data_IF_621670825542
#
_entry.id   IF_621670825542
#
_cell.length_a   1.000
_cell.length_b   1.000
_cell.length_c   1.000
_cell.angle_alpha   90.00
_cell.angle_beta   90.00
_cell.angle_gamma   90.00
#
_symmetry.space_group_name_H-M   'P 1'
#
loop_
_entity.id
_entity.type
_entity.pdbx_description
1 polymer ?
#
# COMPACT_ATOMS: atom_id res chain seq x y z
N UNK A 1 -14.96 -19.96 -4.95
CA UNK A 1 -13.68 -20.19 -4.27
C UNK A 1 -13.33 -18.50 -3.63
N UNK A 2 -12.99 -18.36 -2.52
CA UNK A 2 -13.07 -17.41 -1.00
C UNK A 2 -11.74 -16.11 -1.47
N UNK A 3 -11.91 -16.23 -3.06
CA UNK A 3 -10.33 -15.26 -3.95
C UNK A 3 -11.05 -14.44 -4.16
N UNK A 4 -11.60 -13.59 -4.82
CA UNK A 4 -12.09 -12.84 -5.54
C UNK A 4 -13.25 -11.67 -5.44
N UNK A 5 -12.75 -11.59 -3.84
CA UNK A 5 -14.20 -10.07 -3.75
C UNK A 5 -14.14 -9.00 -2.79
N UNK A 6 -12.81 -8.50 -2.91
CA UNK A 6 -12.50 -7.36 -2.78
C UNK A 6 -12.28 -6.47 -4.18
N UNK A 7 -13.24 -6.31 -5.08
CA UNK A 7 -13.48 -5.29 -5.88
C UNK A 7 -12.70 -5.19 -7.03
N UNK A 8 -12.51 -5.76 -8.23
CA UNK A 8 -11.54 -6.19 -9.02
C UNK A 8 -11.04 -5.10 -9.53
N UNK A 9 -10.22 -3.79 -8.76
CA UNK A 9 -9.75 -2.57 -9.64
C UNK A 9 -8.46 -2.41 -8.87
N UNK A 10 -7.45 -2.29 -9.34
CA UNK A 10 -6.15 -2.00 -8.75
C UNK A 10 -5.66 -0.34 -9.53
N UNK A 11 -4.68 0.35 -8.66
CA UNK A 11 -4.58 1.03 -9.36
C UNK A 11 -3.18 1.10 -9.08
N UNK A 12 -2.20 1.93 -9.95
CA UNK A 12 -0.77 2.58 -10.25
C UNK A 12 -0.28 3.55 -9.31
N UNK A 13 0.79 3.16 -8.22
CA UNK A 13 1.32 4.08 -7.20
C UNK A 13 2.88 3.79 -7.70
N UNK A 14 3.66 4.61 -7.15
CA UNK A 14 5.14 4.39 -7.40
C UNK A 14 5.71 4.27 -6.18
N UNK A 15 6.64 2.89 -5.60
CA UNK A 15 7.68 2.62 -4.80
C UNK A 15 9.07 3.03 -4.86
N UNK A 16 9.68 4.02 -4.62
CA UNK A 16 11.03 4.38 -4.93
C UNK A 16 10.82 4.42 -6.54
N UNK A 17 10.25 5.16 -6.49
CA UNK A 17 10.21 5.27 -8.38
C UNK A 17 9.77 4.22 -9.36
N UNK A 18 9.45 3.09 -8.79
CA UNK A 18 9.08 2.15 -9.49
C UNK A 18 7.72 2.23 -9.65
N UNK A 19 6.84 1.64 -10.79
CA UNK A 19 5.68 1.35 -10.52
C UNK A 19 4.99 0.18 -10.26
N UNK A 20 3.78 0.20 -8.98
CA UNK A 20 3.37 -1.10 -8.38
C UNK A 20 1.61 -0.96 -8.86
N UNK A 21 1.20 -2.10 -9.25
CA UNK A 21 -0.17 -2.05 -8.81
C UNK A 21 -0.73 -2.44 -7.71
N UNK A 22 -1.49 -1.47 -7.04
CA UNK A 22 -1.97 -2.55 -5.56
C UNK A 22 -3.57 -2.22 -6.01
N UNK A 23 -4.10 -3.25 -4.52
CA UNK A 23 -5.77 -2.38 -4.58
C UNK A 23 -5.84 -1.25 -3.97
N UNK A 24 -7.21 -0.91 -4.49
CA UNK A 24 -7.73 0.15 -4.13
C UNK A 24 -7.73 0.46 -2.81
N UNK A 25 -8.27 -0.32 -2.06
CA UNK A 25 -8.05 -0.75 -0.57
C UNK A 25 -7.24 -0.73 0.22
N UNK A 26 -7.11 -0.76 1.53
CA UNK A 26 -6.27 -0.85 2.59
C UNK A 26 -5.06 -1.96 2.04
N UNK A 27 -3.87 -1.99 2.18
CA UNK A 27 -2.73 -3.25 1.74
C UNK A 27 -2.28 -3.55 3.20
N UNK A 28 -1.42 -4.73 3.32
CA UNK A 28 -1.31 -5.46 4.41
C UNK A 28 0.82 -5.38 3.93
N UNK A 29 0.99 -4.25 4.31
CA UNK A 29 2.36 -4.04 4.23
C UNK A 29 3.41 -4.73 4.77
N UNK A 30 3.25 -5.82 5.62
CA UNK A 30 4.31 -6.43 6.25
C UNK A 30 4.06 -8.07 5.55
N UNK A 31 2.95 -8.26 4.89
CA UNK A 31 2.61 -9.52 3.95
C UNK A 31 3.80 -9.27 2.24
N UNK A 32 3.59 -8.15 2.40
CA UNK A 32 4.22 -7.13 0.74
C UNK A 32 5.97 -7.31 1.14
N UNK A 33 6.11 -6.25 1.84
CA UNK A 33 7.67 -6.28 1.89
C UNK A 33 8.35 -6.81 3.14
N UNK A 34 7.53 -6.89 4.51
CA UNK A 34 7.88 -7.56 5.26
C UNK A 34 8.18 -7.11 6.87
N UNK A 35 8.48 -7.59 7.57
CA UNK A 35 8.19 -7.35 8.98
C UNK A 35 9.56 -5.36 9.36
N UNK A 36 8.53 -4.69 10.25
CA UNK A 36 9.23 -3.65 10.52
C UNK A 36 9.26 -2.64 9.39
N UNK A 37 8.65 -2.82 8.18
CA UNK A 37 8.18 -1.66 6.95
C UNK A 37 7.83 -0.49 7.29
N UNK A 38 8.23 0.84 7.05
CA UNK A 38 7.65 2.13 6.99
C UNK A 38 7.34 2.48 5.74
N UNK A 39 6.00 2.53 5.72
CA UNK A 39 6.26 3.13 4.22
C UNK A 39 5.50 4.70 4.53
N UNK A 40 6.42 5.84 3.45
CA UNK A 40 6.60 7.27 3.75
C UNK A 40 5.64 7.80 2.30
N UNK A 41 4.83 8.38 2.40
CA UNK A 41 4.35 9.83 1.23
C UNK A 41 6.06 10.19 0.67
N UNK A 42 5.64 11.14 -0.67
CA UNK A 42 6.50 11.96 -1.05
C UNK A 42 7.08 13.42 -0.29
N UNK A 43 6.20 13.31 0.66
CA UNK A 43 6.65 14.47 1.98
C UNK A 43 6.78 14.21 3.16
N UNK A 44 7.86 12.86 2.54
CA UNK A 44 8.01 11.87 4.36
C UNK A 44 7.03 11.27 5.48
N UNK A 45 5.65 11.80 5.20
CA UNK A 45 4.66 11.49 6.50
C UNK A 45 4.67 9.78 6.37
N UNK A 46 4.75 9.56 7.53
CA UNK A 46 3.75 8.06 7.28
C UNK A 46 2.94 7.45 7.15
N UNK A 47 2.83 6.23 6.41
CA UNK A 47 1.45 6.00 6.41
C UNK A 47 1.01 5.72 7.16
N UNK A 48 -0.71 5.68 7.57
CA UNK A 48 -0.88 4.88 8.84
C UNK A 48 -0.98 3.47 8.73
N UNK A 49 -0.77 2.58 9.98
CA UNK A 49 -0.83 1.44 9.67
C UNK A 49 -1.71 1.18 10.98
N UNK A 50 -2.50 -0.45 11.36
CA UNK A 50 -3.02 -1.22 12.37
C UNK A 50 -1.88 -2.05 13.07
N UNK A 51 -1.95 -2.31 14.04
CA UNK A 51 -0.77 -3.18 14.83
C UNK A 51 -0.60 -4.54 13.87
N UNK A 52 -1.64 -5.34 12.80
CA UNK A 52 -0.68 -5.97 11.88
C UNK A 52 -0.33 -5.59 11.00
N UNK A 53 0.45 -4.26 10.23
CA UNK A 53 0.74 -3.28 9.52
C UNK A 53 0.01 -3.72 8.30
N UNK A 54 -1.34 -3.51 8.32
CA UNK A 54 -2.51 -3.00 7.08
C UNK A 54 -3.03 -1.27 7.18
N UNK A 55 -2.50 -0.73 6.22
CA UNK A 55 -2.97 0.40 6.28
C UNK A 55 -4.00 0.58 6.55
N UNK A 56 -4.19 1.91 6.97
CA UNK A 56 -5.75 2.48 7.76
C UNK A 56 -6.60 2.83 6.81
N UNK A 57 -6.05 3.85 5.36
CA UNK A 57 -6.91 3.77 4.00
C UNK A 57 -5.79 3.29 2.97
N UNK A 58 -6.35 3.09 1.98
CA UNK A 58 -5.97 2.94 0.28
C UNK A 58 -4.84 3.85 0.15
N UNK A 59 -4.27 3.67 -0.99
CA UNK A 59 -2.91 4.45 -1.64
C UNK A 59 -3.64 5.07 -2.38
N UNK A 60 -3.08 6.31 -2.71
CA UNK A 60 -3.64 7.20 -3.73
C UNK A 60 -2.70 6.68 -5.29
N UNK A 61 -3.75 6.90 -6.32
CA UNK A 61 -3.35 6.77 -7.70
C UNK A 61 -2.33 7.19 -8.21
N UNK A 62 -1.31 6.97 -8.94
CA UNK A 62 -0.31 7.80 -9.20
C UNK A 62 1.01 8.70 -8.27
N UNK A 63 0.18 8.60 -6.83
CA UNK A 63 0.97 8.70 -5.59
C UNK A 63 2.62 8.54 -5.61
N UNK A 64 3.36 8.92 -5.29
CA UNK A 64 4.65 8.49 -4.80
C UNK A 64 5.00 7.76 -3.40
N UNK A 65 5.73 6.79 -3.05
CA UNK A 65 5.81 6.40 -1.91
C UNK A 65 7.29 5.58 -1.82
N UNK A 66 8.00 5.88 -0.20
CA UNK A 66 8.97 4.99 0.00
C UNK A 66 9.39 3.89 1.19
N UNK A 67 10.08 3.33 1.25
CA UNK A 67 10.44 2.57 2.24
C UNK A 67 11.81 2.66 2.63
#
# INVERSE_FOLDING_TARGET
SAVDSFNGRSITVFIGNKPYEVPTGPINLRAVFGQGVLLVDQFGQQVPVNEWGVTLQGLQHGAFYYL
#
